data_IF_967234322509
#
_entry.id   IF_967234322509
#
_cell.length_a   1.000
_cell.length_b   1.000
_cell.length_c   1.000
_cell.angle_alpha   90.00
_cell.angle_beta   90.00
_cell.angle_gamma   90.00
#
_symmetry.space_group_name_H-M   'P 1'
#
loop_
_entity.id
_entity.type
_entity.pdbx_description
1 polymer ?
#
# COMPACT_ATOMS: atom_id res chain seq x y z
N UNK A 1 10.86 -26.47 31.40
CA UNK A 1 11.74 -26.36 30.22
C UNK A 1 12.20 -25.15 29.85
N UNK A 2 13.05 -25.11 30.08
CA UNK A 2 13.69 -23.43 29.51
C UNK A 2 13.37 -22.75 27.73
N UNK A 3 12.93 -21.74 28.02
CA UNK A 3 12.25 -21.48 27.26
C UNK A 3 13.95 -20.64 26.45
N UNK A 4 14.57 -20.75 26.03
CA UNK A 4 15.75 -20.65 25.45
C UNK A 4 15.46 -19.18 24.28
N UNK A 5 15.80 -17.90 25.03
CA UNK A 5 15.54 -16.50 24.71
C UNK A 5 16.55 -16.60 22.79
N UNK A 6 15.43 -16.12 22.38
CA UNK A 6 15.75 -16.30 21.14
C UNK A 6 16.83 -15.31 21.19
N UNK A 7 18.14 -15.05 20.62
CA UNK A 7 19.34 -14.08 20.37
C UNK A 7 18.83 -13.22 19.84
N UNK A 8 18.90 -12.07 20.12
CA UNK A 8 18.37 -10.68 19.70
C UNK A 8 19.21 -10.39 18.87
N UNK A 9 18.51 -10.39 17.59
CA UNK A 9 19.24 -10.51 16.17
C UNK A 9 19.12 -9.15 15.70
N UNK A 10 19.76 -8.38 15.80
CA UNK A 10 20.22 -6.53 15.64
C UNK A 10 19.79 -6.92 13.65
N UNK A 11 19.06 -6.41 13.53
CA UNK A 11 19.12 -5.53 12.35
C UNK A 11 19.35 -4.07 11.72
N UNK A 12 19.87 -3.94 11.07
CA UNK A 12 20.33 -2.47 10.50
C UNK A 12 18.98 -1.63 9.99
N UNK A 13 19.00 -0.47 10.23
CA UNK A 13 17.77 0.39 9.99
C UNK A 13 17.34 0.21 7.95
N UNK A 14 18.22 0.55 7.28
CA UNK A 14 18.38 0.14 5.73
C UNK A 14 18.07 -1.09 5.86
N UNK A 15 18.24 -2.57 6.35
CA UNK A 15 18.27 -3.66 5.83
C UNK A 15 16.15 -3.62 6.36
N UNK A 16 15.73 -3.01 7.62
CA UNK A 16 14.35 -3.08 8.07
C UNK A 16 13.87 -2.30 6.75
N UNK A 17 14.24 -0.73 6.50
CA UNK A 17 13.44 -0.68 5.22
C UNK A 17 13.62 -1.22 3.80
N UNK A 18 14.40 -1.44 3.41
CA UNK A 18 14.14 -2.39 2.36
C UNK A 18 13.64 -4.05 2.06
N UNK A 19 13.41 -4.14 3.66
CA UNK A 19 12.75 -5.73 3.72
C UNK A 19 10.97 -5.15 3.96
N UNK A 20 10.74 -4.13 4.60
CA UNK A 20 9.41 -4.04 4.59
C UNK A 20 8.92 -3.62 3.11
N UNK A 21 10.21 -2.90 2.16
CA UNK A 21 10.13 -2.50 0.40
C UNK A 21 9.35 -3.93 -0.28
N UNK A 22 10.06 -4.74 0.00
CA UNK A 22 10.07 -6.04 -0.17
C UNK A 22 8.94 -7.29 -0.04
N UNK A 23 8.30 -6.43 1.37
CA UNK A 23 6.67 -7.30 1.82
C UNK A 23 5.96 -6.56 0.96
N UNK A 24 6.10 -5.46 0.62
CA UNK A 24 4.69 -4.78 -0.10
C UNK A 24 5.04 -5.02 -1.47
N UNK A 25 5.81 -5.61 -2.44
CA UNK A 25 6.40 -5.80 -3.45
C UNK A 25 5.34 -7.50 -3.54
N UNK A 26 5.86 -8.73 -2.78
CA UNK A 26 5.78 -9.58 -3.03
C UNK A 26 5.01 -10.39 -1.90
N UNK A 27 4.74 -9.61 -0.92
CA UNK A 27 4.02 -10.18 -0.13
C UNK A 27 5.04 -10.70 1.04
N UNK A 28 4.53 -10.96 2.33
CA UNK A 28 4.88 -10.94 3.99
C UNK A 28 5.60 -12.25 3.51
N UNK A 29 5.11 -13.38 3.12
CA UNK A 29 5.24 -14.55 3.21
C UNK A 29 6.30 -14.98 2.16
N UNK A 30 6.49 -14.83 0.62
CA UNK A 30 7.38 -14.90 -0.18
C UNK A 30 8.97 -13.90 0.60
N UNK A 31 8.71 -12.94 1.56
CA UNK A 31 9.32 -11.73 2.19
C UNK A 31 10.42 -12.63 3.07
N UNK A 32 9.45 -13.37 3.93
CA UNK A 32 10.02 -14.16 5.01
C UNK A 32 10.92 -14.95 4.07
N UNK A 33 9.95 -15.87 3.62
CA UNK A 33 11.30 -16.96 3.03
C UNK A 33 13.05 -16.80 2.34
N UNK A 34 12.55 -15.12 1.58
CA UNK A 34 13.96 -14.76 0.99
C UNK A 34 14.94 -14.59 1.53
N UNK A 35 14.43 -13.66 2.97
CA UNK A 35 14.90 -12.70 4.23
C UNK A 35 15.66 -13.51 5.53
N UNK A 36 14.80 -15.19 5.70
CA UNK A 36 14.70 -15.28 7.02
C UNK A 36 14.21 -14.73 8.09
N UNK A 37 13.42 -13.74 7.70
CA UNK A 37 13.15 -12.67 9.25
C UNK A 37 11.90 -13.53 9.30
N UNK A 38 11.31 -13.43 10.89
CA UNK A 38 10.17 -13.86 11.31
C UNK A 38 9.13 -12.98 10.91
N UNK A 39 7.99 -13.65 10.65
CA UNK A 39 6.73 -13.13 9.92
C UNK A 39 6.08 -11.60 10.68
N UNK A 40 6.44 -12.20 11.93
CA UNK A 40 5.58 -11.06 13.19
C UNK A 40 6.69 -9.77 13.33
N UNK A 41 8.11 -10.32 12.85
CA UNK A 41 9.53 -8.60 13.05
C UNK A 41 8.98 -8.04 11.34
N UNK A 42 8.92 -9.07 10.33
CA UNK A 42 8.67 -8.13 8.82
C UNK A 42 7.21 -7.23 9.63
N UNK A 43 6.55 -7.86 9.16
CA UNK A 43 4.98 -7.07 9.89
C UNK A 43 4.86 -5.89 10.61
N UNK A 44 5.84 -5.72 11.38
CA UNK A 44 5.76 -4.65 12.53
C UNK A 44 7.08 -3.90 11.98
N UNK A 45 7.54 -3.88 11.35
CA UNK A 45 8.14 -3.16 10.16
C UNK A 45 7.77 -3.00 9.00
N UNK A 46 6.66 -3.59 8.42
CA UNK A 46 5.70 -2.94 7.43
C UNK A 46 4.76 -2.29 7.99
N UNK A 47 4.47 -2.05 9.10
CA UNK A 47 3.47 -1.25 9.69
C UNK A 47 3.99 -0.17 9.97
N UNK A 48 4.75 0.13 10.66
CA UNK A 48 6.09 1.14 11.49
C UNK A 48 6.20 2.21 10.19
N UNK A 49 6.73 1.51 8.74
CA UNK A 49 7.00 2.14 7.37
C UNK A 49 5.70 2.85 7.30
N UNK A 50 4.35 2.35 7.04
CA UNK A 50 3.38 2.84 6.85
C UNK A 50 2.69 4.02 7.86
N UNK A 51 2.98 3.67 9.41
CA UNK A 51 2.71 4.71 10.02
C UNK A 51 3.40 6.37 9.93
N UNK A 52 4.71 5.98 9.72
CA UNK A 52 5.19 7.41 9.34
C UNK A 52 7.01 6.94 9.92
N UNK A 53 7.81 7.39 8.57
CA UNK A 53 9.31 7.15 8.67
C UNK A 53 9.75 7.29 9.88
N UNK A 54 10.64 6.26 10.14
CA UNK A 54 11.82 5.96 11.07
C UNK A 54 11.90 6.46 12.55
N UNK A 55 10.52 6.31 13.41
CA UNK A 55 10.75 6.22 14.86
C UNK A 55 11.63 5.19 15.38
N UNK A 56 12.77 5.88 16.13
CA UNK A 56 13.75 5.13 16.61
C UNK A 56 13.07 4.13 17.87
N UNK A 57 13.76 2.90 17.85
CA UNK A 57 12.78 2.26 19.06
C UNK A 57 13.09 2.23 19.95
N UNK A 58 12.05 2.26 20.92
CA UNK A 58 11.83 2.90 22.07
C UNK A 58 10.50 3.94 22.72
N UNK A 59 9.62 4.07 21.93
CA UNK A 59 9.02 4.77 21.98
C UNK A 59 7.67 3.83 21.75
N UNK A 60 6.63 3.29 22.97
CA UNK A 60 5.69 2.60 23.06
C UNK A 60 4.60 4.10 23.08
N UNK A 61 4.26 4.38 21.78
CA UNK A 61 2.97 4.96 21.58
C UNK A 61 1.66 4.84 20.45
N UNK A 62 1.00 4.58 20.68
CA UNK A 62 -0.74 4.46 20.04
C UNK A 62 -0.20 5.09 19.20
N UNK A 63 -0.34 5.53 18.28
CA UNK A 63 -0.99 6.00 16.46
C UNK A 63 -1.21 4.94 15.99
N UNK A 64 -2.65 4.20 16.15
CA UNK A 64 -3.38 3.44 15.17
C UNK A 64 -3.81 4.31 14.24
N UNK A 65 -3.39 4.75 13.00
CA UNK A 65 -3.93 5.09 12.14
C UNK A 65 -4.78 4.26 11.04
N UNK A 66 -6.12 4.18 11.87
CA UNK A 66 -7.20 2.84 11.11
C UNK A 66 -6.80 2.92 9.56
N UNK A 67 -6.72 1.43 9.10
CA UNK A 67 -7.00 1.44 7.52
C UNK A 67 -8.56 1.86 7.58
N UNK A 68 -8.62 2.51 6.00
CA UNK A 68 -10.35 2.59 6.06
C UNK A 68 -10.53 1.73 6.09
N UNK A 69 -11.98 1.29 7.45
CA UNK A 69 -12.72 0.27 7.07
C UNK A 69 -12.99 -0.47 5.06
N UNK A 70 -13.49 -1.64 5.43
CA UNK A 70 -13.70 -2.42 4.05
C UNK A 70 -14.89 -1.27 3.68
N UNK A 71 -16.15 -0.68 4.26
CA UNK A 71 -16.96 -0.33 3.70
C UNK A 71 -16.12 1.14 3.41
N UNK A 72 -15.50 1.88 3.97
CA UNK A 72 -14.70 3.15 3.54
C UNK A 72 -14.30 2.86 2.17
N UNK A 73 -13.33 1.93 1.69
CA UNK A 73 -12.75 1.38 0.38
C UNK A 73 -14.23 1.07 -0.34
N UNK A 74 -14.91 0.30 -0.40
CA UNK A 74 -16.28 0.59 -1.13
C UNK A 74 -16.50 1.48 -1.63
N UNK A 75 -16.82 2.68 -0.89
CA UNK A 75 -17.86 3.49 -0.93
C UNK A 75 -16.37 4.47 -1.78
N UNK A 76 -15.33 4.62 -1.98
CA UNK A 76 -14.59 5.12 -2.58
C UNK A 76 -14.61 4.72 -3.86
N UNK A 77 -14.41 3.10 -4.39
CA UNK A 77 -14.37 2.12 -5.77
C UNK A 77 -16.18 3.04 -6.10
N UNK A 78 -17.09 2.73 -5.23
CA UNK A 78 -18.46 3.62 -5.90
C UNK A 78 -18.03 4.78 -6.69
N UNK A 79 -17.61 5.96 -5.66
CA UNK A 79 -17.02 6.78 -6.19
C UNK A 79 -16.60 6.94 -7.31
N UNK A 80 -15.30 6.64 -7.37
CA UNK A 80 -14.14 6.39 -8.75
C UNK A 80 -14.91 5.66 -10.31
N UNK A 81 -15.76 4.34 -9.54
CA UNK A 81 -16.41 4.28 -11.00
C UNK A 81 -17.13 4.97 -11.45
N UNK A 82 -18.21 5.83 -10.54
CA UNK A 82 -19.19 6.61 -11.32
C UNK A 82 -18.12 7.86 -11.88
N UNK A 83 -17.40 8.32 -11.69
CA UNK A 83 -16.73 9.14 -12.07
C UNK A 83 -15.90 8.69 -13.36
N UNK A 84 -15.45 7.81 -13.51
CA UNK A 84 -15.01 7.14 -14.84
C UNK A 84 -15.93 7.00 -15.46
N UNK A 85 -17.29 6.65 -15.27
CA UNK A 85 -18.84 6.42 -16.25
C UNK A 85 -18.66 7.98 -16.55
N UNK A 86 -18.83 8.44 -16.06
CA UNK A 86 -19.03 9.82 -16.50
C UNK A 86 -17.72 10.62 -17.23
N UNK A 87 -16.72 10.24 -17.21
CA UNK A 87 -15.54 11.25 -17.66
C UNK A 87 -15.72 10.24 -19.32
N UNK A 88 -15.72 8.79 -19.70
CA UNK A 88 -16.01 8.14 -20.36
C UNK A 88 -17.71 8.55 -21.40
N UNK A 89 -18.12 8.48 -20.64
CA UNK A 89 -19.49 9.45 -21.34
C UNK A 89 -18.77 11.16 -22.13
N UNK A 90 -18.18 11.75 -21.42
CA UNK A 90 -17.40 12.73 -21.86
C UNK A 90 -16.97 12.74 -23.13
N UNK A 91 -16.23 11.94 -22.93
CA UNK A 91 -14.82 11.63 -24.35
C UNK A 91 -15.66 11.15 -25.31
N UNK A 92 -16.79 10.15 -25.20
CA UNK A 92 -17.28 9.81 -26.49
C UNK A 92 -18.30 10.90 -27.30
N UNK A 93 -19.07 11.73 -26.04
CA UNK A 93 -19.69 13.23 -26.53
C UNK A 93 -18.62 14.37 -27.31
N UNK A 94 -17.38 14.35 -26.94
CA UNK A 94 -16.30 15.30 -27.44
C UNK A 94 -15.80 14.19 -28.94
N UNK A 95 -16.11 13.16 -28.64
CA UNK A 95 -15.44 12.21 -29.74
C UNK A 95 -16.16 12.37 -31.06
N UNK A 96 -17.74 12.36 -31.00
CA UNK A 96 -18.60 12.07 -31.64
C UNK A 96 -18.90 13.78 -32.66
N UNK A 97 -18.49 14.72 -31.71
CA UNK A 97 -18.58 16.29 -32.16
C UNK A 97 -17.00 16.56 -32.97
N UNK A 98 -16.45 16.15 -32.67
CA UNK A 98 -14.97 16.47 -33.34
C UNK A 98 -14.94 15.50 -34.76
N UNK A 99 -16.09 14.44 -34.42
CA UNK A 99 -15.70 13.76 -36.05
C UNK A 99 -16.65 14.55 -36.74
N UNK A 100 -17.82 15.28 -36.18
CA UNK A 100 -18.83 15.31 -36.73
C UNK A 100 -18.29 17.55 -37.38
N UNK A 101 -17.49 17.86 -36.98
CA UNK A 101 -16.37 19.50 -37.16
C UNK A 101 -15.11 18.54 -37.81
N UNK A 102 -14.50 17.45 -38.43
CA UNK A 102 -13.91 17.19 -39.15
C UNK A 102 -14.20 17.20 -40.81
N UNK A 103 -15.96 16.35 -40.74
CA UNK A 103 -16.52 16.13 -41.83
C UNK A 103 -17.16 17.42 -42.44
N UNK A 104 -17.25 18.40 -41.28
CA UNK A 104 -17.71 19.39 -42.34
C UNK A 104 -17.05 20.63 -42.86
N UNK A 105 -15.26 20.29 -42.61
CA UNK A 105 -14.33 21.04 -42.78
C UNK A 105 -13.78 20.89 -44.02
N UNK A 106 -15.29 20.97 -45.44
CA UNK A 106 -15.07 20.51 -46.87
C UNK A 106 -15.59 22.38 -47.30
#
# INVERSE_FOLDING_TARGET
>A
MGEKGVPNRRYTDEFRVEAARLANSVGDNEAVRRLGVPVATLGNWARKQREGGAATPGAAASVSRAKPGVSELEAEVSRLRKELASAKLDVEILSKATAYFAKGSR
#
